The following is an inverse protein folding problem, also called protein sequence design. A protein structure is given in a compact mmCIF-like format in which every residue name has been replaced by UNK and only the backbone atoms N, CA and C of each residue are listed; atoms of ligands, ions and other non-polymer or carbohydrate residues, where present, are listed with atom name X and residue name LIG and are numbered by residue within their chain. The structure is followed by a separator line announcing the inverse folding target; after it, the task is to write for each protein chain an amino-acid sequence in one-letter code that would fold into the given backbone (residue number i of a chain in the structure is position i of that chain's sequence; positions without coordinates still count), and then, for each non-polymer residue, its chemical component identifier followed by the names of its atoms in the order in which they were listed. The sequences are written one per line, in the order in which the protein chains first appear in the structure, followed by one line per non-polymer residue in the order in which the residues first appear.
data_IF_558648077656
#
_entry.id   IF_558648077656
#
_cell.length_a   1.000
_cell.length_b   1.000
_cell.length_c   1.000
_cell.angle_alpha   90.00
_cell.angle_beta   90.00
_cell.angle_gamma   90.00
#
_symmetry.space_group_name_H-M   'P 1'
#
loop_
_entity.id
_entity.type
_entity.pdbx_description
1 polymer ?
#
# COMPACT_ATOMS: atom_id res chain seq x y z
N UNK A 1 5.77 -3.72 1.01
CA UNK A 1 4.33 -3.86 1.22
C UNK A 1 3.79 -5.03 -0.15
N UNK A 2 4.50 -5.05 -1.30
CA UNK A 2 4.21 -5.50 -2.11
C UNK A 2 4.64 -7.55 -1.90
N UNK A 3 5.59 -7.90 -1.44
CA UNK A 3 5.70 -8.61 -0.70
C UNK A 3 5.04 -9.27 0.52
N UNK A 4 4.43 -8.34 1.76
CA UNK A 4 3.67 -8.57 2.69
C UNK A 4 2.27 -9.07 1.86
N UNK A 5 1.31 -8.65 0.77
CA UNK A 5 0.25 -8.47 -0.13
C UNK A 5 0.36 -10.45 -0.54
N UNK A 6 1.78 -10.47 -1.02
CA UNK A 6 1.87 -11.70 -1.93
C UNK A 6 1.67 -13.20 -0.62
N UNK A 7 2.45 -12.91 0.54
CA UNK A 7 2.16 -13.53 1.62
C UNK A 7 0.45 -13.56 1.84
N UNK A 8 -0.34 -12.64 2.07
CA UNK A 8 -1.22 -12.84 2.84
C UNK A 8 -2.26 -13.76 1.32
N UNK A 9 -1.93 -12.85 0.26
CA UNK A 9 -2.36 -13.88 -1.06
C UNK A 9 -2.62 -15.78 -0.94
N UNK A 10 -1.07 -15.72 -0.43
CA UNK A 10 -0.65 -17.16 -0.46
C UNK A 10 -1.41 -18.11 0.51
N UNK A 11 -1.57 -17.28 1.94
CA UNK A 11 -2.19 -18.06 3.03
C UNK A 11 -3.47 -17.87 3.03
N UNK A 12 -4.04 -17.00 1.86
CA UNK A 12 -5.80 -17.32 1.49
C UNK A 12 -6.03 -18.22 0.90
N UNK A 13 -5.27 -18.53 -0.15
CA UNK A 13 -5.05 -19.71 -1.21
C UNK A 13 -5.03 -21.23 0.03
N UNK A 14 -4.13 -21.33 0.86
CA UNK A 14 -3.80 -22.10 1.63
C UNK A 14 -5.28 -22.65 2.46
N UNK A 15 -5.63 -21.26 2.58
CA UNK A 15 -7.02 -21.36 3.48
C UNK A 15 -8.02 -22.16 2.90
N UNK A 16 -8.17 -21.50 1.42
CA UNK A 16 -9.14 -22.08 0.69
C UNK A 16 -9.05 -23.48 0.21
N UNK A 17 -7.63 -23.87 -0.02
CA UNK A 17 -7.34 -25.41 -0.14
C UNK A 17 -7.99 -26.18 1.26
N UNK A 18 -7.81 -26.14 2.18
CA UNK A 18 -7.87 -26.42 3.51
C UNK A 18 -9.55 -26.85 4.03
N UNK A 19 -10.18 -25.48 3.66
CA UNK A 19 -11.42 -25.61 3.83
C UNK A 19 -12.13 -26.29 3.17
N UNK A 20 -11.58 -26.66 1.33
CA UNK A 20 -12.20 -27.30 0.27
C UNK A 20 -12.26 -28.74 0.78
N UNK A 21 -10.93 -28.99 1.28
CA UNK A 21 -10.75 -30.46 2.02
C UNK A 21 -11.81 -30.95 2.77
N UNK A 22 -12.02 -29.72 4.03
CA UNK A 22 -12.39 -30.15 5.10
C UNK A 22 -14.11 -30.82 4.59
N UNK A 23 -14.38 -30.32 3.64
CA UNK A 23 -15.75 -30.72 2.89
C UNK A 23 -16.07 -32.54 2.67
N UNK A 24 -14.80 -32.97 2.36
CA UNK A 24 -14.71 -33.90 1.35
C UNK A 24 -14.16 -35.08 2.45
N UNK A 25 -14.22 -34.33 4.23
CA UNK A 25 -13.47 -35.34 4.70
C UNK A 25 -13.79 -36.70 5.04
N UNK A 26 -13.43 -37.63 5.53
CA UNK A 26 -13.98 -39.45 5.46
C UNK A 26 -13.06 -39.79 3.91
N UNK A 27 -12.72 -39.45 3.16
CA UNK A 27 -12.28 -40.06 1.83
C UNK A 27 -10.38 -40.11 1.82
N UNK A 28 -9.86 -41.57 2.31
CA UNK A 28 -8.34 -41.16 2.32
C UNK A 28 -7.76 -41.56 1.16
N UNK A 29 -7.26 -40.54 0.64
CA UNK A 29 -6.28 -40.60 -0.32
C UNK A 29 -4.61 -40.76 -0.63
N UNK A 30 -3.85 -40.73 -1.74
CA UNK A 30 -2.83 -41.07 -1.50
C UNK A 30 -1.96 -39.57 -1.21
N UNK A 31 -2.53 -38.62 -1.38
CA UNK A 31 -2.29 -36.98 -1.43
C UNK A 31 -2.51 -36.35 0.16
N UNK A 32 -3.12 -37.06 1.04
CA UNK A 32 -3.51 -36.75 2.26
C UNK A 32 -2.44 -35.90 3.13
N UNK A 33 -0.96 -36.63 3.08
CA UNK A 33 -0.30 -35.79 3.45
C UNK A 33 0.53 -34.39 3.10
N UNK A 34 0.26 -34.35 2.07
CA UNK A 34 0.32 -32.89 1.14
C UNK A 34 -0.86 -32.23 1.54
N UNK A 35 -2.05 -32.57 1.95
CA UNK A 35 -3.22 -31.96 2.97
C UNK A 35 -2.96 -31.03 4.31
N UNK A 36 -2.40 -32.59 4.33
CA UNK A 36 -1.75 -32.35 6.12
C UNK A 36 -0.59 -31.27 6.45
N UNK A 37 -0.27 -31.15 5.63
CA UNK A 37 0.85 -30.18 5.40
C UNK A 37 0.86 -28.42 5.09
N UNK A 38 -0.56 -28.15 4.61
CA UNK A 38 -0.91 -27.11 4.54
C UNK A 38 -1.52 -26.31 6.08
N UNK A 39 -0.72 -25.03 6.30
CA UNK A 39 -1.08 -24.51 7.54
C UNK A 39 -1.61 -23.31 7.45
N UNK A 40 -2.65 -22.97 7.71
CA UNK A 40 -3.30 -21.87 7.57
C UNK A 40 -3.07 -21.11 8.73
N UNK A 41 -2.91 -19.37 8.70
CA UNK A 41 -2.59 -18.63 9.81
C UNK A 41 -3.64 -17.35 8.98
N UNK A 42 -4.49 -17.51 9.59
CA UNK A 42 -5.60 -16.44 9.15
C UNK A 42 -5.40 -15.16 10.05
N UNK A 43 -4.85 -15.34 11.15
CA UNK A 43 -4.54 -13.83 12.60
C UNK A 43 -3.38 -13.47 11.09
N UNK A 44 -2.76 -13.22 10.59
CA UNK A 44 -1.41 -13.36 10.05
C UNK A 44 -2.09 -12.44 8.12
N UNK A 45 -2.70 -13.41 7.60
CA UNK A 45 -3.56 -12.93 6.81
C UNK A 45 -4.56 -11.41 6.91
N UNK A 46 -5.14 -11.45 8.40
CA UNK A 46 -6.06 -10.50 8.45
C UNK A 46 -5.25 -9.31 8.65
N UNK A 47 -4.04 -9.56 9.59
CA UNK A 47 -3.36 -8.40 9.53
C UNK A 47 -2.91 -7.41 8.93
N UNK A 48 -2.26 -8.17 8.06
CA UNK A 48 -1.66 -7.61 6.91
C UNK A 48 -2.99 -7.34 6.24
N UNK A 49 -3.86 -7.73 5.78
CA UNK A 49 -4.75 -7.05 4.82
C UNK A 49 -5.55 -5.65 5.45
N UNK A 50 -5.57 -5.40 7.17
CA UNK A 50 -5.77 -4.57 7.58
C UNK A 50 -5.06 -3.24 7.29
N UNK A 51 -3.82 -4.28 7.58
CA UNK A 51 -2.59 -2.83 7.48
C UNK A 51 -2.59 -2.48 5.89
N UNK A 52 -2.35 -3.38 5.10
CA UNK A 52 -1.66 -2.77 3.81
C UNK A 52 -2.93 -2.60 2.77
N UNK A 53 -2.94 -1.70 2.40
CA UNK A 53 -4.44 -1.74 0.96
C UNK A 53 -4.16 -2.02 -0.34
N UNK A 54 -2.40 -1.54 -0.72
CA UNK A 54 -1.63 -1.47 -2.12
C UNK A 54 -0.52 -1.60 -2.13
N UNK A 55 0.37 -1.52 -3.14
CA UNK A 55 1.81 -2.04 -3.26
C UNK A 55 2.04 -0.82 -2.57
N UNK A 56 1.80 0.75 -2.37
CA UNK A 56 1.89 1.96 -2.39
C UNK A 56 1.60 2.83 -1.37
N UNK A 57 0.32 1.66 -1.05
CA UNK A 57 -1.26 2.81 0.06
C UNK A 57 -1.56 1.85 0.88
N UNK A 58 -1.05 2.05 2.32
CA UNK A 58 -1.28 1.77 4.08
C UNK A 58 -2.62 2.55 4.29
N UNK A 59 -3.24 1.46 4.96
CA UNK A 59 -4.64 1.89 5.64
C UNK A 59 -4.36 2.52 6.93
N UNK A 60 -5.53 4.05 6.93
CA UNK A 60 -5.39 4.93 8.14
C UNK A 60 -5.52 3.97 9.35
N UNK A 61 -6.47 2.70 9.64
CA UNK A 61 -6.26 2.00 10.49
C UNK A 61 -5.02 0.90 11.06
N UNK A 62 -4.12 0.87 10.12
CA UNK A 62 -2.96 -0.09 10.45
C UNK A 62 -2.19 0.46 11.90
N UNK A 63 -2.32 1.84 12.25
CA UNK A 63 -2.24 1.84 13.79
C UNK A 63 -2.93 2.69 14.17
N UNK A 64 -3.52 3.07 15.35
CA UNK A 64 -3.87 4.15 16.06
C UNK A 64 -3.07 5.66 15.73
N UNK A 65 -1.32 5.20 16.07
CA UNK A 65 -0.79 6.09 15.89
C UNK A 65 -0.70 7.08 14.36
N UNK A 66 -0.95 6.16 13.05
CA UNK A 66 -0.74 6.20 12.03
C UNK A 66 -1.78 7.22 11.76
N UNK A 67 -3.17 6.60 12.41
CA UNK A 67 -4.85 7.49 12.03
C UNK A 67 -4.16 8.80 12.64
N UNK A 68 -4.12 9.07 13.72
CA UNK A 68 -3.68 10.52 14.58
C UNK A 68 -2.49 11.08 13.49
N UNK A 69 -1.50 11.22 13.17
CA UNK A 69 -0.98 11.70 12.74
C UNK A 69 -1.41 12.42 11.02
N UNK A 70 -2.44 11.17 10.32
CA UNK A 70 -2.74 11.91 9.45
C UNK A 70 -4.02 12.18 9.30
N UNK A 71 -4.93 12.15 10.62
CA UNK A 71 -5.64 13.11 11.24
C UNK A 71 -5.28 14.63 11.27
N UNK A 72 -4.37 14.99 11.99
CA UNK A 72 -3.24 16.41 12.29
C UNK A 72 -2.88 16.80 11.23
N UNK A 73 -2.50 15.92 10.22
CA UNK A 73 -2.22 16.45 8.45
C UNK A 73 -3.17 17.12 7.94
N UNK A 74 -4.13 16.59 7.79
CA UNK A 74 -5.68 16.96 6.97
C UNK A 74 -6.14 18.26 8.38
N UNK A 75 -6.32 18.00 9.10
CA UNK A 75 -6.46 19.90 10.01
C UNK A 75 -5.42 20.44 9.88
N UNK A 76 -3.88 20.55 9.68
CA UNK A 76 -3.45 21.43 9.36
C UNK A 76 -3.38 21.69 7.90
N UNK A 77 -3.13 21.22 7.15
CA UNK A 77 -4.21 21.43 5.31
C UNK A 77 -5.06 22.04 5.01
N UNK A 78 -6.20 21.80 6.27
CA UNK A 78 -7.40 23.02 6.32
C UNK A 78 -7.30 23.87 6.45
N UNK A 79 -6.34 24.61 7.53
CA UNK A 79 -6.43 25.77 8.37
C UNK A 79 -5.33 26.45 6.94
N UNK A 80 -4.42 25.56 6.60
CA UNK A 80 -3.64 26.68 5.62
C UNK A 80 -4.01 27.34 4.26
N UNK A 81 -5.24 26.29 4.04
CA UNK A 81 -6.21 26.73 2.49
C UNK A 81 -7.22 27.43 3.12
N UNK A 82 -7.73 28.03 4.29
CA UNK A 82 -8.68 28.76 4.64
C UNK A 82 -7.87 30.01 4.85
N UNK A 83 -6.82 30.21 5.39
CA UNK A 83 -6.17 31.36 5.53
C UNK A 83 -6.00 31.61 4.26
N UNK A 84 -5.61 30.90 3.11
CA UNK A 84 -4.85 31.31 1.46
C UNK A 84 -6.03 31.64 0.90
N UNK A 85 -7.19 31.19 1.11
CA UNK A 85 -8.67 31.04 0.47
C UNK A 85 -9.00 32.97 0.86
N UNK A 86 -8.71 32.72 1.78
CA UNK A 86 -8.86 34.62 2.57
C UNK A 86 -8.58 35.31 2.18
N UNK A 87 -6.57 35.02 1.53
CA UNK A 87 -5.77 36.40 1.32
C UNK A 87 -6.12 36.13 -0.28
N UNK A 88 -6.44 35.21 -0.89
CA UNK A 88 -6.63 35.11 -2.48
C UNK A 88 -8.04 35.95 -3.23
N UNK A 89 -8.96 35.85 -2.20
CA UNK A 89 -10.23 36.60 -1.93
C UNK A 89 -10.01 38.36 -1.85
N UNK A 90 -9.06 38.53 -1.20
CA UNK A 90 -8.74 39.87 -0.36
C UNK A 90 -8.67 40.60 -1.40
N UNK A 91 -9.35 41.54 -1.63
CA UNK A 91 -8.79 43.17 -2.56
C UNK A 91 -7.37 43.27 -2.64
N UNK A 92 -6.86 43.38 -1.41
CA UNK A 92 -5.46 44.05 -1.40
C UNK A 92 -4.81 42.82 -2.17
N UNK A 93 -4.10 41.52 -2.28
CA UNK A 93 -3.60 41.03 -3.25
C UNK A 93 -4.27 40.64 -4.50
N UNK A 94 -5.22 41.04 -5.29
CA UNK A 94 -5.97 40.72 -6.17
C UNK A 94 -4.86 41.37 -7.51
N UNK A 95 -4.17 42.08 -7.57
CA UNK A 95 -3.45 42.58 -8.49
C UNK A 95 -2.50 42.04 -8.43
N UNK A 96 -1.64 41.24 -6.94
CA UNK A 96 -0.51 40.84 -7.38
C UNK A 96 -0.54 39.76 -7.57
N UNK A 97 -1.70 38.92 -7.38
CA UNK A 97 -1.16 37.23 -7.44
C UNK A 97 -1.69 37.42 -9.23
N UNK A 98 -0.96 36.03 -9.66
CA UNK A 98 -0.66 35.87 -11.24
C UNK A 98 -2.15 34.92 -11.04
N UNK A 99 -2.69 34.19 -10.18
CA UNK A 99 -4.01 33.34 -10.81
C UNK A 99 -4.65 33.13 -9.10
N UNK A 100 -5.56 33.63 -9.23
CA UNK A 100 -6.20 33.52 -7.49
C UNK A 100 -6.79 31.86 -7.43
N UNK A 101 -5.52 31.00 -7.04
CA UNK A 101 -5.30 29.31 -7.22
C UNK A 101 -4.48 29.45 -5.86
N UNK A 102 -4.61 28.44 -5.19
CA UNK A 102 -3.57 27.90 -4.03
C UNK A 102 -2.76 26.32 -4.54
N UNK A 103 -1.47 26.40 -5.14
CA UNK A 103 -1.15 25.33 -5.40
C UNK A 103 0.14 24.85 -4.30
N UNK A 104 0.85 23.49 -4.96
CA UNK A 104 1.84 23.58 -3.90
C UNK A 104 3.48 23.31 -4.88
N UNK A 105 4.61 23.70 -4.47
CA UNK A 105 6.02 23.25 -4.52
C UNK A 105 6.88 22.83 -3.25
N UNK A 106 7.71 22.02 -4.03
CA UNK A 106 8.11 21.17 -2.70
C UNK A 106 7.41 20.66 -1.76
N UNK A 107 5.98 20.65 -2.11
CA UNK A 107 5.96 19.80 -0.34
C UNK A 107 5.08 21.03 0.27
N UNK A 108 4.94 22.59 -0.27
CA UNK A 108 4.71 23.10 0.52
C UNK A 108 3.43 23.89 -0.23
N UNK A 109 2.39 24.60 0.22
CA UNK A 109 1.15 25.02 0.47
C UNK A 109 1.70 26.90 -0.54
N UNK A 110 1.63 27.19 -1.20
CA UNK A 110 2.16 28.46 -1.94
C UNK A 110 0.85 29.41 -3.24
N UNK A 111 1.45 30.18 -3.01
CA UNK A 111 0.41 31.38 -4.11
C UNK A 111 1.58 31.65 -5.08
N UNK A 112 0.97 31.80 -6.71
CA UNK A 112 1.48 32.38 -7.79
C UNK A 112 1.78 33.49 -7.43
N UNK A 113 2.24 34.97 -7.76
CA UNK A 113 2.53 36.32 -7.19
C UNK A 113 3.14 36.20 -8.81
N UNK A 114 2.70 37.18 -9.07
CA UNK A 114 3.69 38.23 -10.48
C UNK A 114 5.08 38.82 -9.97
N UNK A 115 6.11 38.29 -10.74
CA UNK A 115 7.16 38.64 -10.30
C UNK A 115 7.32 40.52 -9.85
N UNK A 116 6.85 41.17 -10.90
CA UNK A 116 6.80 42.56 -10.46
C UNK A 116 6.06 42.87 -8.91
N UNK A 117 5.51 42.32 -8.14
CA UNK A 117 4.26 42.22 -7.39
C UNK A 117 5.08 41.81 -5.92
N UNK A 118 6.30 40.92 -6.07
CA UNK A 118 6.66 40.22 -5.29
C UNK A 118 6.95 40.99 -3.78
N UNK A 119 7.55 42.15 -3.90
CA UNK A 119 7.61 43.04 -2.70
C UNK A 119 6.19 43.04 -1.75
N UNK A 120 5.07 42.77 -2.43
CA UNK A 120 3.70 43.44 -1.79
C UNK A 120 3.15 41.74 -1.33
N UNK A 121 3.88 40.85 -1.14
CA UNK A 121 3.16 39.37 -0.52
C UNK A 121 4.20 39.06 0.37
N UNK A 122 4.37 39.31 1.78
CA UNK A 122 5.26 38.98 2.21
C UNK A 122 5.51 37.46 2.69
N UNK A 123 6.74 37.11 2.76
CA UNK A 123 6.37 35.66 2.43
C UNK A 123 7.96 34.82 1.40
N UNK A 124 7.83 33.41 1.98
CA UNK A 124 9.30 32.75 1.24
C UNK A 124 9.10 32.62 0.24
N UNK A 125 10.28 32.93 -0.94
CA UNK A 125 9.90 31.73 -2.63
C UNK A 125 10.10 30.36 -2.27
N UNK A 126 9.54 29.78 -2.69
CA UNK A 126 10.04 28.73 -3.08
C UNK A 126 10.29 28.15 -4.39
N UNK A 127 9.98 28.35 -5.74
CA UNK A 127 9.86 28.52 -6.90
C UNK A 127 9.67 29.45 -7.67
N UNK A 128 10.09 29.42 -9.12
CA UNK A 128 9.56 30.83 -10.34
C UNK A 128 9.35 29.91 -10.94
N UNK A 129 8.56 30.49 -12.06
CA UNK A 129 7.85 29.82 -13.42
C UNK A 129 9.43 30.05 -14.59
N UNK A 130 9.31 29.22 -15.45
CA UNK A 130 10.67 28.79 -16.28
C UNK A 130 10.49 30.21 -17.47
N UNK A 131 9.86 31.54 -17.29
CA UNK A 131 9.56 32.52 -18.23
C UNK A 131 10.08 33.44 -17.04
N UNK A 132 10.04 33.39 -15.77
CA UNK A 132 10.07 34.23 -14.51
C UNK A 132 9.25 35.01 -14.25
N UNK A 133 8.17 34.93 -14.68
CA UNK A 133 7.00 36.06 -14.62
C UNK A 133 6.50 35.91 -13.65
N UNK A 134 6.35 34.51 -12.92
CA UNK A 134 5.36 34.30 -11.95
C UNK A 134 6.47 33.92 -10.80
N UNK A 135 6.30 34.14 -9.21
CA UNK A 135 7.14 33.28 -8.28
C UNK A 135 5.78 32.86 -7.68
N UNK A 136 6.19 31.66 -6.99
CA UNK A 136 5.42 31.46 -6.24
C UNK A 136 5.99 31.27 -4.68
N UNK A 137 5.40 31.88 -3.80
CA UNK A 137 5.59 32.38 -2.11
C UNK A 137 4.91 31.31 -1.74
N UNK A 138 5.12 31.42 -0.47
CA UNK A 138 4.58 30.43 1.07
C UNK A 138 4.49 31.87 1.48
N UNK A 139 2.88 32.33 1.87
CA UNK A 139 2.83 33.72 2.79
C UNK A 139 3.73 33.41 4.23
N UNK A 140 3.99 34.87 4.78
CA UNK A 140 4.51 34.32 6.18
C UNK A 140 3.17 33.87 7.31
N UNK A 141 2.06 34.15 6.61
CA UNK A 141 0.92 33.39 7.70
C UNK A 141 0.96 32.04 7.88
N UNK A 142 1.22 31.23 6.55
CA UNK A 142 1.53 29.80 6.47
C UNK A 142 2.39 29.24 6.46
N UNK A 143 3.28 29.58 6.85
CA UNK A 143 5.16 28.85 7.54
C UNK A 143 4.96 28.04 8.20
N UNK A 144 4.57 28.63 9.21
CA UNK A 144 4.79 27.58 10.24
C UNK A 144 3.39 26.51 10.51
N UNK A 145 2.26 26.63 9.41
CA UNK A 145 1.51 25.49 9.84
C UNK A 145 1.98 24.53 8.21
N UNK A 146 3.24 24.94 7.35
CA UNK A 146 3.58 24.05 6.34
C UNK A 146 4.99 23.14 7.13
N UNK A 147 5.19 23.84 8.01
CA UNK A 147 6.66 23.55 8.74
C UNK A 147 5.54 22.05 9.78
N UNK A 148 4.49 22.51 9.94
CA UNK A 148 4.05 20.96 10.93
C UNK A 148 3.62 20.14 9.69
N UNK A 149 3.05 20.10 8.80
CA UNK A 149 3.41 19.58 7.75
C UNK A 149 4.15 18.71 7.50
N UNK A 150 5.49 19.30 7.19
CA UNK A 150 6.48 18.45 7.14
C UNK A 150 6.53 17.73 8.44
N UNK A 151 6.98 18.05 9.46
CA UNK A 151 7.24 17.55 10.79
C UNK A 151 6.04 15.96 10.40
N UNK A 152 5.26 16.23 10.59
CA UNK A 152 3.87 14.99 10.36
C UNK A 152 3.89 14.02 9.22
N UNK A 153 4.84 14.79 7.84
CA UNK A 153 5.20 13.73 6.83
C UNK A 153 6.02 12.85 7.07
N UNK A 154 7.34 13.49 8.09
CA UNK A 154 8.47 12.49 8.55
C UNK A 154 7.62 11.55 9.46
N UNK A 155 7.21 11.85 10.24
CA UNK A 155 6.51 10.77 11.45
C UNK A 155 5.80 9.72 10.98
N UNK A 156 4.70 10.11 9.91
CA UNK A 156 4.11 9.39 9.20
C UNK A 156 4.93 8.07 8.32
N UNK A 157 5.96 8.86 7.74
CA UNK A 157 7.21 7.87 6.95
C UNK A 157 7.89 7.04 8.05
N UNK A 158 8.07 7.47 9.19
CA UNK A 158 8.68 6.72 10.50
C UNK A 158 7.65 5.69 10.75
N UNK A 159 6.78 5.50 11.11
CA UNK A 159 5.61 4.96 11.55
C UNK A 159 5.17 3.81 11.04
N UNK A 160 5.11 4.54 9.48
CA UNK A 160 4.53 3.19 8.03
C UNK A 160 6.15 2.27 8.31
N UNK A 161 7.13 2.98 8.26
CA UNK A 161 8.77 2.18 8.43
C UNK A 161 8.44 0.87 9.77
N UNK A 162 8.06 1.03 11.00
CA UNK A 162 7.64 0.51 11.98
C UNK A 162 6.80 -0.30 11.64
N UNK A 163 5.51 0.03 11.33
CA UNK A 163 4.54 -1.14 10.89
C UNK A 163 5.12 -1.99 10.07
N UNK A 164 5.48 -1.54 8.53
CA UNK A 164 6.34 -3.06 7.93
C UNK A 164 7.06 -3.52 8.09
N UNK A 165 8.36 -2.79 9.33
CA UNK A 165 9.45 -4.00 10.01
C UNK A 165 8.38 -5.45 10.59
N UNK A 166 7.69 -4.46 11.79
CA UNK A 166 6.90 -5.87 12.72
C UNK A 166 5.27 -6.83 11.96
N UNK A 167 5.33 -6.02 10.83
CA UNK A 167 4.39 -6.92 10.00
C UNK A 167 6.07 -8.04 9.15
N UNK A 168 6.81 -7.67 8.82
CA UNK A 168 8.18 -8.16 8.06
C UNK A 168 8.27 -9.42 9.09
N UNK A 169 8.65 -8.77 10.54
CA UNK A 169 9.23 -10.07 11.10
C UNK A 169 8.40 -10.95 11.93
N UNK A 170 7.17 -10.83 11.82
CA UNK A 170 5.98 -11.27 11.97
C UNK A 170 5.58 -12.37 11.02
N UNK A 171 5.67 -12.20 9.79
CA UNK A 171 5.55 -13.24 9.31
C UNK A 171 6.70 -14.04 8.61
N UNK A 172 8.11 -13.07 9.22
CA UNK A 172 9.31 -13.73 9.15
C UNK A 172 9.15 -15.31 10.38
N UNK A 173 8.79 -14.91 11.17
CA UNK A 173 8.46 -16.07 12.17
C UNK A 173 7.74 -17.54 11.64
N UNK A 174 6.70 -16.91 10.74
CA UNK A 174 6.51 -18.22 10.03
C UNK A 174 6.85 -18.64 8.85
N UNK A 175 8.12 -18.22 8.10
CA UNK A 175 8.48 -18.79 6.83
C UNK A 175 8.41 -19.74 6.15
N UNK A 176 8.90 -20.84 7.75
CA UNK A 176 9.03 -22.10 6.78
C UNK A 176 7.73 -23.12 7.27
N UNK A 177 6.98 -22.95 7.73
CA UNK A 177 5.17 -23.18 7.50
C UNK A 177 4.67 -22.21 6.65
N UNK A 178 5.19 -21.46 6.17
CA UNK A 178 4.54 -20.63 4.94
C UNK A 178 5.11 -21.54 3.48
N UNK A 179 6.44 -21.47 3.82
CA UNK A 179 7.49 -22.56 2.56
C UNK A 179 6.63 -23.89 2.00
N UNK A 180 6.65 -24.34 3.40
CA UNK A 180 6.25 -25.73 2.85
C UNK A 180 4.39 -26.00 2.64
N UNK A 181 3.78 -25.02 3.20
CA UNK A 181 2.08 -24.86 2.84
C UNK A 181 2.26 -24.47 1.02
N UNK A 182 3.12 -23.87 0.60
CA UNK A 182 3.05 -23.05 -0.88
C UNK A 182 3.36 -24.12 -1.63
N UNK A 183 4.97 -24.98 -1.05
CA UNK A 183 5.32 -26.13 -1.99
C UNK A 183 4.50 -27.36 -2.30
N UNK A 184 3.99 -27.83 -0.87
CA UNK A 184 2.34 -28.54 -1.09
C UNK A 184 1.52 -28.52 -2.04
N UNK A 185 1.12 -27.13 -1.85
CA UNK A 185 -0.09 -26.68 -2.74
C UNK A 185 0.51 -26.12 -4.34
N UNK A 186 1.56 -26.13 -4.56
CA UNK A 186 1.57 -26.32 -5.65
C UNK A 186 2.10 -27.52 -6.35
N UNK A 187 2.61 -28.44 -5.92
CA UNK A 187 2.40 -30.18 -6.02
C UNK A 187 0.69 -30.75 -6.03
N UNK A 188 -0.11 -30.30 -5.13
CA UNK A 188 -1.71 -30.45 -5.08
C UNK A 188 -2.11 -29.66 -6.56
N UNK A 189 -1.79 -28.67 -6.96
CA UNK A 189 -2.38 -27.79 -8.09
C UNK A 189 -1.40 -28.81 -9.33
N UNK A 190 -0.40 -29.29 -9.74
CA UNK A 190 -0.07 -30.18 -10.15
C UNK A 190 -0.78 -31.12 -10.56
N UNK A 191 -0.74 -32.48 -9.60
CA UNK A 191 -1.54 -33.50 -9.27
C UNK A 191 -3.30 -32.73 -10.05
N UNK A 192 -3.71 -31.87 -9.78
CA UNK A 192 -5.13 -31.85 -10.24
C UNK A 192 -4.73 -31.06 -11.83
N UNK A 193 -4.39 -30.84 -11.56
CA UNK A 193 -3.59 -30.47 -13.52
C UNK A 193 -3.57 -31.68 -14.12
N UNK A 194 -2.78 -32.42 -13.77
CA UNK A 194 -2.60 -33.89 -14.45
C UNK A 194 -3.73 -34.99 -14.54
N UNK A 195 -4.80 -35.13 -13.72
CA UNK A 195 -5.86 -35.35 -13.49
C UNK A 195 -7.16 -35.10 -14.27
N UNK A 196 -7.37 -33.45 -14.14
CA UNK A 196 -8.17 -33.07 -15.04
C UNK A 196 -7.67 -32.83 -16.46
N UNK A 197 -6.52 -32.86 -17.00
CA UNK A 197 -6.26 -33.47 -18.44
C UNK A 197 -6.38 -34.72 -18.77
N UNK A 198 -5.66 -35.46 -17.78
CA UNK A 198 -5.96 -37.42 -18.26
C UNK A 198 -7.52 -37.49 -18.10
N UNK A 199 -8.90 -36.99 -17.08
CA UNK A 199 -9.88 -36.99 -17.96
C UNK A 199 -10.60 -36.31 -18.86
N UNK A 200 -9.42 -35.34 -19.54
CA UNK A 200 -10.02 -34.20 -20.59
C UNK A 200 -9.64 -35.12 -21.81
N UNK A 201 -8.88 -35.66 -21.95
CA UNK A 201 -8.10 -36.56 -22.81
C UNK A 201 -8.82 -38.07 -23.03
N UNK A 202 -9.60 -38.57 -21.90
CA UNK A 202 -9.76 -39.68 -21.54
C UNK A 202 -8.57 -40.96 -21.14
N UNK A 203 -7.53 -40.61 -20.74
CA UNK A 203 -6.43 -41.14 -20.19
C UNK A 203 -6.67 -42.54 -19.90
N UNK A 204 -5.93 -43.22 -20.17
CA UNK A 204 -5.97 -44.82 -19.45
C UNK A 204 -4.03 -45.24 -18.41
N UNK A 205 -4.34 -45.86 -17.74
CA UNK A 205 -3.00 -45.95 -16.75
C UNK A 205 -2.22 -46.65 -18.14
N UNK A 206 -0.94 -46.07 -18.04
CA UNK A 206 0.03 -46.34 -19.00
C UNK A 206 0.53 -47.97 -18.43
N UNK A 207 1.10 -48.71 -18.81
CA UNK A 207 2.10 -49.91 -18.51
C UNK A 207 3.27 -49.93 -19.04
N UNK A 208 4.23 -49.08 -17.98
CA UNK A 208 5.52 -48.87 -17.96
C UNK A 208 6.22 -50.28 -17.90
N UNK A 209 6.88 -50.88 -19.40
CA UNK A 209 7.70 -51.63 -19.29
C UNK A 209 8.82 -51.54 -20.27
N UNK A 210 10.06 -52.46 -19.97
CA UNK A 210 11.71 -52.02 -20.35
C UNK A 210 11.64 -52.39 -22.06
N UNK A 211 10.35 -53.24 -22.91
CA UNK A 211 10.63 -53.96 -23.87
C UNK A 211 10.64 -52.58 -24.57
N UNK A 212 10.88 -51.55 -24.36
CA UNK A 212 10.53 -51.00 -26.01
C UNK A 212 8.97 -50.56 -26.85
N UNK A 213 8.19 -51.19 -26.51
CA UNK A 213 7.02 -51.13 -26.95
C UNK A 213 5.77 -50.14 -26.15
N UNK A 214 4.78 -49.49 -27.12
CA UNK A 214 4.34 -48.53 -26.74
C UNK A 214 2.86 -49.43 -26.95
#
# INVERSE_FOLDING_TARGET
MRELLDISCDLRVIRGITEWRSKSAGMDTAIDDLFNSLYTNKYLEDKINNAVLSDTEMSDNASPALKDIRRHKRLEESKIRDKLDGMIRSPKYKSSLQDAIITQRNGRFVVPVKAEHRSEVSGMVHDTSGSGATVFIEPAAVIEANNRIKVLESRERDEIERILSELSEEAGSFADTIKISCESAAELNLIFSKAQLAYKIKATMPIINSRGVI
#
